data_IF_457000569874
#
_entry.id   IF_457000569874
#
_cell.length_a   1.000
_cell.length_b   1.000
_cell.length_c   1.000
_cell.angle_alpha   90.00
_cell.angle_beta   90.00
_cell.angle_gamma   90.00
#
_symmetry.space_group_name_H-M   'P 1'
#
loop_
_entity.id
_entity.type
_entity.pdbx_description
1 polymer ?
#
# COMPACT_ATOMS: atom_id res chain seq x y z
N UNK A 1 -20.10 46.31 -39.61
CA UNK A 1 -20.78 45.55 -39.51
C UNK A 1 -20.26 44.98 -38.02
N UNK A 2 -21.64 45.21 -37.35
CA UNK A 2 -21.46 44.81 -35.60
C UNK A 2 -21.33 43.88 -35.30
N UNK A 3 -20.49 43.41 -34.64
CA UNK A 3 -20.61 41.78 -33.73
C UNK A 3 -21.05 42.09 -32.31
N UNK A 4 -22.01 41.66 -32.01
CA UNK A 4 -23.04 41.39 -30.72
C UNK A 4 -22.19 40.66 -29.90
N UNK A 5 -21.77 40.55 -28.93
CA UNK A 5 -21.73 40.41 -28.11
C UNK A 5 -22.23 39.84 -26.87
N UNK A 6 -23.05 38.46 -26.81
CA UNK A 6 -23.70 37.73 -25.76
C UNK A 6 -22.86 37.28 -24.58
N UNK A 7 -23.09 38.23 -23.07
CA UNK A 7 -22.67 37.58 -21.98
C UNK A 7 -23.25 36.97 -21.33
N UNK A 8 -23.64 35.53 -20.71
CA UNK A 8 -24.34 34.47 -20.05
C UNK A 8 -23.69 34.94 -18.85
N UNK A 9 -24.38 35.33 -17.92
CA UNK A 9 -24.54 35.84 -16.40
C UNK A 9 -25.24 34.30 -15.42
N UNK A 10 -24.77 33.42 -14.83
CA UNK A 10 -25.21 32.63 -14.51
C UNK A 10 -25.15 32.89 -12.71
N UNK A 11 -26.26 33.32 -12.47
CA UNK A 11 -26.70 33.51 -10.50
C UNK A 11 -26.08 32.55 -10.04
N UNK A 12 -25.75 32.61 -8.65
CA UNK A 12 -25.48 31.55 -8.39
C UNK A 12 -27.03 32.12 -7.20
N UNK A 13 -27.61 30.50 -6.50
CA UNK A 13 -28.21 30.24 -5.70
C UNK A 13 -27.84 29.77 -4.22
N UNK A 14 -27.89 30.59 -3.17
CA UNK A 14 -27.50 30.43 -1.93
C UNK A 14 -28.11 29.93 -0.95
N UNK A 15 -28.30 28.39 -0.54
CA UNK A 15 -29.28 27.79 -0.03
C UNK A 15 -29.21 28.16 1.38
N UNK A 16 -29.36 28.17 2.47
CA UNK A 16 -29.53 28.77 3.88
C UNK A 16 -29.66 27.67 4.87
N UNK A 17 -28.35 27.96 5.50
CA UNK A 17 -28.61 26.86 6.86
C UNK A 17 -29.45 27.14 7.79
N UNK A 18 -30.29 26.00 8.25
CA UNK A 18 -31.19 26.02 9.26
C UNK A 18 -30.70 25.21 10.74
N UNK A 19 -30.15 26.16 11.39
CA UNK A 19 -29.84 25.55 12.63
C UNK A 19 -31.17 25.29 13.57
N UNK A 20 -31.45 24.22 14.20
CA UNK A 20 -32.54 23.58 15.08
C UNK A 20 -32.18 23.54 16.32
N UNK A 21 -31.72 23.87 17.66
CA UNK A 21 -31.50 23.49 18.66
C UNK A 21 -32.62 22.91 19.07
N UNK A 22 -32.98 21.72 20.00
CA UNK A 22 -33.87 21.61 20.65
C UNK A 22 -33.68 19.95 22.06
N UNK A 23 -32.93 20.72 22.73
CA UNK A 23 -33.50 20.73 24.54
C UNK A 23 -33.62 18.82 24.72
N UNK A 24 -32.54 18.55 25.86
CA UNK A 24 -32.45 17.88 26.82
C UNK A 24 -33.51 16.66 27.04
N UNK A 25 -33.93 15.59 27.27
CA UNK A 25 -33.98 14.50 28.01
C UNK A 25 -33.94 13.81 28.37
N UNK A 26 -33.08 13.57 30.00
CA UNK A 26 -32.91 12.55 30.60
C UNK A 26 -34.76 11.41 31.41
N UNK A 27 -33.91 10.59 30.97
CA UNK A 27 -34.80 9.21 31.46
C UNK A 27 -33.59 8.03 31.48
N UNK A 28 -33.31 7.94 33.10
CA UNK A 28 -33.07 6.88 33.77
C UNK A 28 -34.44 6.31 34.14
N UNK A 29 -34.57 5.01 33.56
CA UNK A 29 -35.36 3.69 33.99
C UNK A 29 -34.35 2.31 34.17
N UNK A 30 -34.71 2.29 35.55
CA UNK A 30 -34.14 0.88 36.08
C UNK A 30 -35.51 0.34 35.87
N UNK A 31 -35.01 -0.84 35.25
CA UNK A 31 -36.35 -2.13 35.99
C UNK A 31 -35.59 -3.46 35.46
N UNK A 32 -35.06 -4.22 36.34
CA UNK A 32 -35.45 -5.05 37.53
C UNK A 32 -36.16 -6.69 36.17
N UNK A 33 -35.20 -7.21 36.79
CA UNK A 33 -35.21 -8.92 36.55
C UNK A 33 -36.77 -9.65 35.58
N UNK A 34 -37.04 -10.71 34.72
CA UNK A 34 -37.98 -11.26 34.90
C UNK A 34 -37.17 -13.14 34.37
N UNK A 35 -36.81 -13.78 34.58
CA UNK A 35 -36.63 -15.26 34.26
C UNK A 35 -37.88 -15.58 33.91
N UNK A 36 -37.86 -15.99 32.65
CA UNK A 36 -39.11 -16.87 32.06
C UNK A 36 -38.44 -17.94 31.40
N UNK A 37 -38.61 -19.23 32.09
CA UNK A 37 -39.15 -20.61 31.18
C UNK A 37 -40.15 -20.48 30.33
N UNK A 38 -40.05 -20.85 29.08
CA UNK A 38 -41.18 -21.21 28.16
C UNK A 38 -40.73 -21.82 26.98
N UNK A 39 -41.18 -22.85 26.83
CA UNK A 39 -41.63 -23.89 25.45
C UNK A 39 -41.15 -23.64 24.22
N UNK A 40 -40.07 -24.74 23.62
CA UNK A 40 -39.76 -25.16 22.81
C UNK A 40 -40.94 -25.58 22.10
N UNK A 41 -41.26 -24.59 20.59
CA UNK A 41 -41.78 -24.93 19.54
C UNK A 41 -41.11 -25.77 18.87
N UNK A 42 -41.25 -26.82 17.80
CA UNK A 42 -40.92 -27.79 17.09
C UNK A 42 -40.87 -26.78 15.15
N UNK A 43 -39.78 -25.73 15.15
CA UNK A 43 -40.20 -25.64 13.94
C UNK A 43 -40.00 -26.91 12.68
N UNK A 44 -40.99 -26.57 12.25
CA UNK A 44 -41.19 -27.23 10.70
C UNK A 44 -39.90 -26.94 9.43
N UNK A 45 -38.95 -27.58 9.35
CA UNK A 45 -38.00 -27.04 8.46
C UNK A 45 -38.56 -27.56 7.21
N UNK A 46 -38.80 -26.17 6.10
CA UNK A 46 -39.46 -26.68 4.65
C UNK A 46 -37.68 -27.63 3.92
N UNK A 47 -38.24 -28.69 3.76
CA UNK A 47 -37.43 -29.48 3.03
C UNK A 47 -36.92 -28.68 1.18
N UNK A 48 -35.88 -28.33 1.72
CA UNK A 48 -35.12 -27.24 0.33
C UNK A 48 -34.88 -28.50 -0.44
N UNK A 49 -35.25 -28.23 -1.67
CA UNK A 49 -35.14 -29.11 -2.98
C UNK A 49 -32.77 -29.20 -3.25
N UNK A 50 -32.63 -30.19 -3.28
CA UNK A 50 -31.77 -30.31 -3.27
C UNK A 50 -30.83 -29.55 -4.51
N UNK A 51 -29.87 -28.77 -4.63
CA UNK A 51 -29.13 -28.04 -5.73
C UNK A 51 -28.03 -29.14 -6.08
N UNK A 52 -28.37 -29.24 -7.52
CA UNK A 52 -27.19 -30.07 -8.62
C UNK A 52 -26.53 -29.64 -8.62
N UNK A 53 -25.42 -29.98 -7.95
CA UNK A 53 -23.57 -29.25 -8.31
C UNK A 53 -23.43 -29.81 -9.85
N UNK A 54 -23.77 -28.87 -11.13
CA UNK A 54 -23.44 -29.26 -12.14
C UNK A 54 -21.41 -28.86 -12.04
N UNK A 55 -21.12 -29.80 -11.96
CA UNK A 55 -19.61 -29.83 -12.66
C UNK A 55 -19.09 -28.45 -13.02
N UNK A 56 -17.68 -27.71 -12.61
CA UNK A 56 -17.01 -26.92 -13.07
C UNK A 56 -16.33 -27.27 -14.32
N UNK A 57 -16.42 -26.23 -15.68
CA UNK A 57 -16.15 -26.32 -16.73
C UNK A 57 -14.54 -26.90 -16.31
N UNK A 58 -14.43 -28.25 -16.62
CA UNK A 58 -12.28 -28.56 -16.60
C UNK A 58 -11.64 -27.63 -18.02
N UNK A 59 -11.21 -26.89 -17.50
CA UNK A 59 -10.21 -25.69 -18.25
C UNK A 59 -9.22 -26.38 -18.68
N UNK A 60 -9.23 -27.10 -19.76
CA UNK A 60 -7.47 -27.90 -20.26
C UNK A 60 -6.70 -26.62 -20.68
N UNK A 61 -5.98 -26.96 -19.91
CA UNK A 61 -4.34 -26.12 -19.76
C UNK A 61 -3.67 -26.43 -21.53
N UNK A 62 -4.07 -25.26 -22.21
CA UNK A 62 -3.68 -25.46 -23.37
C UNK A 62 -1.67 -25.57 -23.43
N UNK A 63 -1.51 -26.88 -24.57
CA UNK A 63 -0.10 -27.06 -24.23
C UNK A 63 0.68 -26.30 -24.61
N UNK A 64 2.49 -26.10 -23.90
CA UNK A 64 3.09 -25.56 -24.48
C UNK A 64 3.60 -25.18 -25.92
N UNK A 65 3.32 -24.43 -26.56
CA UNK A 65 3.91 -24.19 -28.38
C UNK A 65 5.54 -24.87 -28.25
N UNK A 66 6.03 -25.41 -29.05
CA UNK A 66 7.09 -25.45 -29.32
C UNK A 66 8.06 -24.80 -29.90
N UNK A 67 9.33 -24.48 -28.62
CA UNK A 67 10.20 -23.60 -28.64
C UNK A 67 11.20 -24.24 -30.12
N UNK A 68 10.84 -23.41 -31.19
CA UNK A 68 11.60 -23.22 -32.46
C UNK A 68 12.95 -22.90 -32.25
N UNK A 69 13.76 -24.04 -31.35
CA UNK A 69 15.36 -23.70 -31.38
C UNK A 69 16.18 -23.45 -32.88
N UNK A 70 16.12 -21.87 -33.06
CA UNK A 70 17.28 -21.67 -33.79
C UNK A 70 18.89 -20.83 -33.48
N UNK A 71 19.90 -21.94 -33.35
CA UNK A 71 20.63 -21.68 -32.72
C UNK A 71 21.63 -20.48 -33.61
N UNK A 72 22.85 -19.79 -33.54
CA UNK A 72 23.21 -19.54 -34.00
C UNK A 72 24.48 -19.17 -33.00
N UNK A 73 25.30 -19.64 -33.14
CA UNK A 73 26.92 -19.53 -32.94
C UNK A 73 27.82 -18.54 -32.95
N UNK A 74 28.65 -17.96 -32.31
CA UNK A 74 29.92 -17.29 -32.57
C UNK A 74 30.21 -16.39 -31.54
N UNK A 75 30.73 -16.62 -30.49
CA UNK A 75 32.16 -16.86 -30.41
C UNK A 75 32.98 -15.34 -30.44
N UNK A 76 33.75 -15.65 -29.39
CA UNK A 76 34.74 -14.52 -29.38
C UNK A 76 34.66 -12.81 -29.08
N UNK A 77 35.33 -13.15 -27.70
CA UNK A 77 35.52 -11.60 -27.00
C UNK A 77 36.03 -11.43 -25.93
N UNK A 78 36.94 -11.86 -25.51
CA UNK A 78 37.80 -11.46 -24.35
C UNK A 78 38.05 -10.08 -24.51
N UNK A 79 37.70 -9.07 -23.50
CA UNK A 79 37.74 -7.91 -22.84
C UNK A 79 38.21 -7.77 -21.61
N UNK A 80 39.63 -8.35 -21.30
CA UNK A 80 39.87 -7.71 -20.13
C UNK A 80 40.66 -6.09 -20.01
N UNK A 81 39.72 -5.59 -19.15
CA UNK A 81 40.53 -4.31 -18.91
C UNK A 81 40.93 -3.94 -17.74
N UNK A 82 41.87 -4.80 -17.52
CA UNK A 82 43.17 -4.38 -16.22
C UNK A 82 43.87 -3.51 -16.72
N UNK A 83 43.55 -2.43 -16.06
CA UNK A 83 44.24 -0.73 -16.58
C UNK A 83 44.37 0.03 -15.42
N UNK A 84 45.82 -0.53 -14.95
CA UNK A 84 46.37 0.21 -13.73
C UNK A 84 46.77 1.34 -13.77
N UNK A 85 47.10 2.27 -12.50
CA UNK A 85 46.85 3.46 -12.38
C UNK A 85 47.44 3.28 -10.73
N UNK A 86 49.41 3.16 -10.64
CA UNK A 86 49.98 3.25 -9.58
C UNK A 86 50.57 5.12 -10.01
N UNK A 87 49.86 5.62 -9.40
CA UNK A 87 50.80 7.22 -9.12
C UNK A 87 50.21 8.38 -7.98
N UNK A 88 50.38 8.80 -7.02
CA UNK A 88 51.80 8.92 -6.35
C UNK A 88 52.06 9.99 -4.98
N UNK A 89 51.85 9.52 -4.24
CA UNK A 89 51.57 10.78 -3.12
C UNK A 89 51.86 10.35 -1.61
N UNK A 90 53.00 10.26 -1.36
CA UNK A 90 53.97 9.48 -0.26
C UNK A 90 54.62 10.75 0.43
N UNK A 91 54.18 11.94 1.52
CA UNK A 91 55.28 12.68 2.00
C UNK A 91 54.50 12.82 2.85
N UNK A 92 55.06 13.00 4.62
CA UNK A 92 54.29 13.66 5.59
C UNK A 92 54.05 12.72 6.25
N UNK A 93 55.11 11.92 7.58
CA UNK A 93 56.13 12.34 8.34
C UNK A 93 55.87 12.73 10.18
N UNK A 94 55.81 12.34 10.66
CA UNK A 94 56.30 12.55 12.11
C UNK A 94 54.78 12.31 12.77
N UNK A 95 54.26 11.11 13.88
CA UNK A 95 55.86 10.80 14.74
C UNK A 95 55.26 11.03 16.22
N UNK A 96 54.62 10.89 17.16
CA UNK A 96 54.98 10.38 18.79
C UNK A 96 53.98 9.82 19.91
N UNK A 97 54.47 8.54 20.34
CA UNK A 97 54.53 8.40 21.65
C UNK A 97 52.92 8.21 21.95
N UNK A 98 52.47 7.12 22.62
CA UNK A 98 53.05 6.23 23.22
C UNK A 98 51.87 6.01 24.59
N UNK A 99 51.67 3.95 24.59
CA UNK A 99 52.25 3.28 25.73
C UNK A 99 50.99 3.17 26.34
N UNK A 100 50.76 1.83 27.31
CA UNK A 100 50.00 1.05 27.81
C UNK A 100 49.04 0.63 27.33
N UNK A 101 48.81 -1.23 27.61
CA UNK A 101 49.32 -1.87 28.16
C UNK A 101 47.89 -3.04 27.91
N UNK A 102 48.47 -4.03 28.00
CA UNK A 102 47.59 -5.55 27.72
C UNK A 102 46.44 -5.33 28.87
N UNK A 103 45.24 -6.23 28.60
CA UNK A 103 44.13 -6.56 29.63
C UNK A 103 43.76 -7.55 28.62
N UNK A 104 44.40 -9.11 28.74
CA UNK A 104 44.14 -10.27 28.50
C UNK A 104 42.69 -10.54 29.37
N UNK A 105 41.54 -11.44 28.90
CA UNK A 105 40.63 -11.05 29.68
C UNK A 105 39.47 -11.79 29.33
N UNK A 106 39.27 -13.04 29.13
CA UNK A 106 38.05 -14.36 28.89
C UNK A 106 36.22 -13.09 28.52
N UNK A 107 35.79 -13.91 27.02
CA UNK A 107 34.95 -14.99 27.04
C UNK A 107 33.68 -14.67 27.56
N UNK A 108 32.98 -14.08 27.05
CA UNK A 108 31.05 -13.55 27.68
C UNK A 108 30.36 -14.13 26.49
N UNK A 109 30.05 -15.18 26.48
CA UNK A 109 29.06 -15.91 25.26
C UNK A 109 27.34 -15.43 25.64
N UNK A 110 27.43 -13.96 24.96
CA UNK A 110 26.10 -13.43 25.14
C UNK A 110 25.23 -14.00 24.40
N UNK A 111 24.15 -15.41 24.44
CA UNK A 111 23.26 -15.34 23.46
C UNK A 111 21.81 -14.93 24.29
N UNK A 112 21.89 -13.53 24.06
CA UNK A 112 20.53 -12.76 24.13
C UNK A 112 19.41 -13.07 23.05
N UNK A 113 18.86 -14.07 22.66
CA UNK A 113 17.45 -13.82 22.24
C UNK A 113 16.55 -14.13 23.02
N UNK A 114 15.77 -13.13 23.85
CA UNK A 114 14.34 -12.77 24.68
C UNK A 114 13.81 -12.62 23.47
N UNK A 115 12.66 -13.17 22.79
CA UNK A 115 11.34 -13.31 23.49
C UNK A 115 10.46 -12.34 23.58
N UNK A 116 9.82 -12.26 22.43
CA UNK A 116 8.73 -11.84 22.13
C UNK A 116 7.26 -12.58 21.23
N UNK A 117 6.63 -14.12 21.92
CA UNK A 117 5.72 -14.37 21.64
C UNK A 117 4.19 -13.24 21.18
N UNK A 118 3.67 -13.01 19.96
CA UNK A 118 2.08 -13.06 19.91
C UNK A 118 1.74 -13.77 18.72
N UNK A 119 1.23 -14.87 19.64
CA UNK A 119 0.32 -15.98 18.93
C UNK A 119 -1.07 -15.28 18.79
N UNK A 120 -1.43 -16.56 17.75
CA UNK A 120 -3.02 -16.28 17.90
C UNK A 120 -3.00 -15.59 16.36
N UNK A 121 -4.22 -16.07 15.13
CA UNK A 121 -5.12 -17.21 15.18
C UNK A 121 -5.67 -17.71 13.76
N UNK A 122 -5.28 -18.59 13.50
CA UNK A 122 -5.73 -19.19 12.66
C UNK A 122 -7.02 -19.18 11.92
N UNK A 123 -7.81 -18.51 10.83
CA UNK A 123 -8.93 -18.53 10.07
C UNK A 123 -8.88 -18.75 9.18
N UNK A 124 -9.26 -18.98 7.70
CA UNK A 124 -9.29 -19.18 6.53
C UNK A 124 -9.91 -17.53 5.99
N UNK A 125 -10.12 -17.39 4.67
CA UNK A 125 -10.16 -15.29 4.35
C UNK A 125 -11.17 -15.23 4.33
N UNK A 126 -11.37 -13.87 5.07
CA UNK A 126 -12.15 -12.80 4.88
C UNK A 126 -11.10 -11.37 4.35
N UNK A 127 -11.71 -11.07 3.36
CA UNK A 127 -10.74 -10.41 2.53
C UNK A 127 -10.56 -8.98 3.13
N UNK A 128 -10.27 -8.55 4.51
CA UNK A 128 -10.16 -6.99 5.02
C UNK A 128 -8.50 -7.45 5.73
N UNK A 129 -7.65 -6.41 5.43
CA UNK A 129 -6.27 -6.20 6.30
C UNK A 129 -6.67 -5.89 7.53
N UNK A 130 -5.97 -6.49 8.42
CA UNK A 130 -6.16 -6.26 9.95
C UNK A 130 -5.23 -4.79 9.85
N UNK A 131 -6.02 -4.02 10.55
CA UNK A 131 -4.97 -2.66 10.80
C UNK A 131 -4.05 -3.05 11.39
N UNK A 132 -2.69 -2.17 10.99
CA UNK A 132 -1.37 -2.90 10.92
C UNK A 132 -0.59 -3.60 10.58
N UNK A 133 -1.15 -4.90 9.63
CA UNK A 133 -0.21 -5.80 8.49
C UNK A 133 0.46 -4.78 7.85
N UNK A 134 1.52 -5.04 7.24
CA UNK A 134 2.17 -4.48 5.40
C UNK A 134 1.83 -5.42 4.55
N UNK A 135 1.25 -4.71 3.97
CA UNK A 135 1.00 -4.87 2.48
C UNK A 135 1.62 -4.59 1.15
N UNK A 136 1.43 -5.82 0.46
CA UNK A 136 1.87 -5.46 -0.99
C UNK A 136 0.34 -6.05 -1.86
N UNK A 137 0.10 -4.54 -2.72
CA UNK A 137 -0.88 -4.62 -3.40
C UNK A 137 -0.77 -4.78 -5.20
N UNK A 138 -1.65 -6.13 -5.57
CA UNK A 138 -1.67 -6.73 -6.79
C UNK A 138 -2.89 -6.55 -7.17
N UNK A 139 -2.99 -5.40 -8.70
CA UNK A 139 -3.86 -5.09 -9.73
C UNK A 139 -4.51 -5.91 -10.02
N UNK A 140 -5.67 -6.87 -9.96
CA UNK A 140 -6.39 -7.23 -10.41
C UNK A 140 -7.02 -6.86 -12.25
N UNK A 141 -6.45 -7.56 -13.01
CA UNK A 141 -6.17 -7.42 -14.36
C UNK A 141 -5.56 -6.29 -14.89
N UNK A 142 -4.24 -6.31 -13.78
CA UNK A 142 -2.84 -5.41 -14.59
C UNK A 142 -2.52 -5.65 -15.59
N UNK A 143 -0.82 -5.08 -16.04
CA UNK A 143 -0.34 -5.71 -17.12
C UNK A 143 -0.17 -6.44 -16.79
N UNK A 144 0.45 -7.91 -17.23
CA UNK A 144 0.88 -8.73 -17.30
C UNK A 144 2.77 -8.74 -16.99
N UNK A 145 2.98 -9.09 -15.56
CA UNK A 145 4.32 -8.34 -15.28
C UNK A 145 4.86 -7.14 -14.62
N UNK A 146 3.34 -6.26 -14.38
CA UNK A 146 3.36 -5.09 -13.51
C UNK A 146 2.07 -4.86 -13.26
N UNK A 147 1.65 -6.09 -11.92
CA UNK A 147 1.02 -5.87 -11.35
C UNK A 147 0.62 -4.95 -10.04
N UNK A 148 1.96 -4.92 -9.29
CA UNK A 148 1.77 -4.86 -7.91
C UNK A 148 2.61 -3.00 -8.09
N UNK A 149 1.69 -2.15 -7.32
CA UNK A 149 1.71 -1.07 -7.20
C UNK A 149 2.93 -0.68 -6.26
N UNK A 150 3.97 0.21 -6.49
CA UNK A 150 5.33 0.83 -5.68
C UNK A 150 5.56 2.33 -5.98
N UNK A 151 6.01 2.62 -5.42
CA UNK A 151 7.00 4.30 -5.37
C UNK A 151 7.83 4.98 -6.55
N UNK A 152 8.01 5.37 -7.28
CA UNK A 152 8.90 5.88 -8.06
C UNK A 152 10.02 7.08 -6.89
N UNK A 153 10.94 7.30 -7.44
CA UNK A 153 11.96 8.00 -6.16
C UNK A 153 11.02 9.70 -6.20
N UNK A 154 10.78 10.01 -6.92
CA UNK A 154 9.53 11.36 -6.72
C UNK A 154 8.19 11.11 -5.95
N UNK A 155 8.25 10.21 -6.03
CA UNK A 155 6.68 9.81 -4.80
C UNK A 155 5.41 9.23 -5.80
N UNK A 156 5.79 9.43 -7.33
CA UNK A 156 4.68 9.08 -8.03
C UNK A 156 4.29 7.40 -8.47
N UNK A 157 3.26 7.29 -7.83
CA UNK A 157 2.73 5.30 -7.80
C UNK A 157 2.96 4.97 -9.02
N UNK A 158 3.32 3.80 -9.34
CA UNK A 158 3.17 3.59 -10.51
C UNK A 158 2.70 1.65 -10.28
N UNK A 159 2.74 1.25 -11.65
CA UNK A 159 2.88 -0.40 -11.54
C UNK A 159 4.17 -1.05 -12.01
N UNK A 160 4.56 -2.32 -11.05
CA UNK A 160 5.66 -2.63 -11.65
C UNK A 160 5.56 -4.31 -11.34
N UNK A 161 6.47 -5.12 -11.67
CA UNK A 161 6.34 -6.43 -11.06
C UNK A 161 6.15 -6.50 -10.04
N UNK A 162 6.02 -7.86 -9.25
CA UNK A 162 5.57 -8.24 -7.86
C UNK A 162 7.22 -9.38 -7.66
N UNK A 163 8.27 -8.79 -7.93
CA UNK A 163 8.84 -9.63 -8.17
C UNK A 163 9.76 -9.60 -6.61
N UNK A 164 9.86 -8.90 -5.87
CA UNK A 164 10.04 -8.91 -4.17
C UNK A 164 9.45 -8.07 -3.33
N UNK A 165 9.09 -8.35 -2.31
CA UNK A 165 8.52 -7.42 -1.39
C UNK A 165 9.25 -6.22 -0.96
N UNK A 166 10.33 -5.81 -1.80
CA UNK A 166 11.00 -4.32 -1.58
C UNK A 166 10.06 -3.21 -1.00
N UNK A 167 10.45 -2.39 0.15
CA UNK A 167 9.90 -1.15 0.89
C UNK A 167 9.35 -0.36 0.11
N UNK A 168 9.65 -0.22 -1.46
CA UNK A 168 9.03 0.44 -2.40
C UNK A 168 7.45 0.08 -2.94
N UNK A 169 7.58 -1.12 -2.27
CA UNK A 169 5.94 -1.19 -2.91
C UNK A 169 5.03 -1.82 -1.42
N UNK A 170 5.27 -1.74 -0.16
CA UNK A 170 4.83 -2.12 0.40
C UNK A 170 3.94 -0.41 1.31
N UNK A 171 2.69 -0.81 1.47
CA UNK A 171 1.53 0.07 2.02
C UNK A 171 1.70 -0.96 3.69
N UNK A 172 1.19 -0.10 3.92
CA UNK A 172 0.71 0.24 5.72
C UNK A 172 -0.97 0.26 5.99
N UNK A 173 -2.16 -0.27 5.98
CA UNK A 173 -2.87 0.34 6.38
C UNK A 173 -2.82 1.21 8.00
N UNK A 174 -3.05 2.17 8.16
CA UNK A 174 -3.12 2.91 9.68
C UNK A 174 -4.41 3.76 9.96
N UNK A 175 -4.47 4.15 10.79
CA UNK A 175 -5.23 5.49 11.51
C UNK A 175 -4.36 6.77 11.84
N UNK A 176 -4.70 7.76 11.01
CA UNK A 176 -3.96 8.67 11.80
C UNK A 176 -4.83 10.13 12.01
N UNK A 177 -5.18 10.59 12.90
CA UNK A 177 -6.08 11.58 13.57
C UNK A 177 -7.75 11.17 13.30
N UNK A 178 -7.76 9.76 13.18
CA UNK A 178 -9.01 9.15 13.28
C UNK A 178 -9.32 8.91 11.85
N UNK A 179 -8.69 8.83 11.02
CA UNK A 179 -8.62 8.90 9.71
C UNK A 179 -7.97 7.37 9.38
N UNK A 180 -8.74 6.69 8.37
CA UNK A 180 -7.93 5.81 7.88
C UNK A 180 -6.77 6.37 6.62
N UNK A 181 -5.92 5.68 6.27
CA UNK A 181 -4.38 5.92 5.65
C UNK A 181 -3.54 4.46 5.04
N UNK A 182 -2.75 5.00 3.87
CA UNK A 182 -1.99 3.96 3.59
C UNK A 182 -0.64 4.68 4.13
N UNK A 183 0.31 4.32 4.69
CA UNK A 183 1.33 4.68 5.16
C UNK A 183 2.33 3.78 4.42
N UNK A 184 3.31 4.16 3.33
CA UNK A 184 4.68 4.34 2.32
C UNK A 184 5.17 3.60 3.25
N UNK A 185 5.86 2.40 3.43
CA UNK A 185 7.18 1.81 3.77
C UNK A 185 8.34 2.50 3.62
N UNK A 186 8.43 3.05 2.55
CA UNK A 186 10.01 3.21 1.89
C UNK A 186 10.42 4.38 2.45
N UNK A 187 11.60 5.01 2.88
CA UNK A 187 12.16 6.38 3.13
C UNK A 187 12.39 7.00 1.73
N UNK A 188 12.70 8.08 1.56
CA UNK A 188 12.97 9.10 0.35
C UNK A 188 13.96 9.90 0.76
N UNK A 189 15.28 10.50 -0.27
CA UNK A 189 16.43 10.84 -0.22
C UNK A 189 16.18 12.55 -0.58
N UNK A 190 17.45 13.59 -0.31
CA UNK A 190 17.51 14.80 -0.67
C UNK A 190 17.23 15.06 -2.07
N UNK A 191 18.11 13.55 -3.06
CA UNK A 191 18.01 14.19 -4.28
C UNK A 191 16.93 13.94 -5.46
N UNK A 192 15.93 13.31 -4.41
CA UNK A 192 14.74 13.56 -5.14
C UNK A 192 13.02 13.85 -5.03
N UNK A 193 13.43 13.39 -3.10
CA UNK A 193 11.75 14.28 -2.08
C UNK A 193 12.25 14.63 -1.23
N UNK A 194 12.95 15.71 -1.20
CA UNK A 194 13.72 16.57 0.26
C UNK A 194 13.11 16.87 1.02
N UNK A 195 11.60 17.42 0.54
CA UNK A 195 10.26 17.82 1.34
C UNK A 195 9.85 16.19 2.23
N UNK A 196 10.26 14.90 1.62
CA UNK A 196 9.51 13.76 2.62
C UNK A 196 10.79 13.38 3.36
N UNK A 197 12.16 13.78 3.51
CA UNK A 197 13.31 13.05 4.41
C UNK A 197 13.00 13.57 5.49
N UNK A 198 13.01 12.32 6.39
CA UNK A 198 12.26 11.78 7.44
C UNK A 198 11.23 12.09 8.18
N UNK A 199 10.25 12.62 7.19
CA UNK A 199 8.84 12.42 7.42
C UNK A 199 8.29 10.72 7.41
N UNK A 200 6.97 10.78 7.90
CA UNK A 200 6.32 9.86 7.87
C UNK A 200 5.58 10.10 6.87
N UNK A 201 5.30 9.13 5.48
CA UNK A 201 4.90 8.91 4.35
C UNK A 201 3.62 8.67 4.26
N UNK A 202 2.84 8.63 3.96
CA UNK A 202 1.14 8.11 3.52
C UNK A 202 1.25 8.19 1.52
N UNK A 203 0.25 7.82 1.35
CA UNK A 203 -0.44 8.24 -0.29
C UNK A 203 -1.44 9.23 -0.03
N UNK A 204 -1.03 10.66 -1.16
CA UNK A 204 -2.20 11.26 -1.02
C UNK A 204 -2.50 11.91 -2.43
N UNK A 205 -3.95 12.16 -1.85
CA UNK A 205 -4.83 12.56 -3.22
C UNK A 205 -4.51 14.85 -3.29
N UNK A 206 -3.95 14.58 -4.37
CA UNK A 206 -3.86 16.57 -4.36
C UNK A 206 -4.90 16.49 -5.44
N UNK A 207 -6.22 16.32 -5.96
CA UNK A 207 -7.41 16.47 -6.59
C UNK A 207 -6.78 15.72 -8.02
N UNK A 208 -5.63 15.32 -8.83
CA UNK A 208 -5.61 14.86 -9.88
C UNK A 208 -4.98 13.58 -10.01
N UNK A 209 -4.14 13.27 -9.01
CA UNK A 209 -2.97 11.92 -8.82
C UNK A 209 -2.66 12.09 -6.94
N UNK A 210 -2.39 10.43 -7.40
CA UNK A 210 -2.30 9.83 -6.08
C UNK A 210 -0.46 9.92 -5.97
N UNK A 211 0.18 10.06 -4.94
CA UNK A 211 1.30 10.44 -4.53
C UNK A 211 1.66 10.18 -3.60
N UNK A 212 3.03 9.79 -3.00
CA UNK A 212 3.67 9.92 -2.33
C UNK A 212 4.12 11.35 -1.40
N UNK A 213 2.92 11.17 0.24
CA UNK A 213 3.37 12.74 0.49
C UNK A 213 3.65 12.47 2.49
N UNK A 214 3.66 13.51 2.61
CA UNK A 214 3.39 14.19 4.40
C UNK A 214 2.25 13.69 5.01
N UNK A 215 2.32 12.24 5.93
CA UNK A 215 1.17 12.06 6.49
C UNK A 215 0.54 13.09 7.35
N UNK A 216 1.52 14.27 7.46
CA UNK A 216 1.12 15.48 8.31
C UNK A 216 0.61 16.70 7.64
N UNK A 217 0.69 16.47 6.46
CA UNK A 217 0.06 17.83 5.06
C UNK A 217 -1.21 17.32 5.37
N UNK A 218 -1.55 19.12 5.47
CA UNK A 218 -2.91 19.54 5.21
C UNK A 218 -3.50 19.87 3.54
N UNK A 219 -2.74 19.54 2.86
CA UNK A 219 -3.13 20.03 1.39
C UNK A 219 -3.57 19.22 0.33
N UNK A 220 -3.81 18.04 0.77
CA UNK A 220 -3.68 15.91 0.23
C UNK A 220 -5.05 15.75 1.11
N UNK A 221 -5.87 15.16 0.60
CA UNK A 221 -6.82 14.49 1.30
C UNK A 221 -5.85 12.68 1.17
N UNK A 222 -5.68 12.12 2.43
CA UNK A 222 -5.01 11.20 2.99
C UNK A 222 -6.05 9.64 2.36
N UNK A 223 -5.09 8.97 1.40
CA UNK A 223 -5.60 8.24 0.80
C UNK A 223 -5.95 6.52 1.40
N UNK A 224 -7.10 5.85 1.96
CA UNK A 224 -7.09 4.31 2.18
C UNK A 224 -7.15 2.88 1.31
N UNK A 225 -7.05 2.46 1.94
CA UNK A 225 -7.19 1.02 1.36
C UNK A 225 -8.65 0.43 1.44
N UNK A 226 -9.43 0.59 1.15
CA UNK A 226 -10.88 0.24 1.22
C UNK A 226 -11.51 -1.14 0.63
N UNK A 227 -11.67 -2.27 1.08
CA UNK A 227 -12.23 -3.88 0.55
C UNK A 227 -11.75 -3.84 -0.02
N UNK A 228 -11.24 -3.73 -1.63
CA UNK A 228 -10.19 -3.59 -2.49
C UNK A 228 -9.84 -2.80 -3.90
N UNK A 229 -10.13 -1.37 -2.84
CA UNK A 229 -10.00 -0.26 -3.81
C UNK A 229 -9.05 0.83 -3.14
N UNK A 230 -8.18 1.47 -3.80
CA UNK A 230 -7.26 2.60 -3.20
C UNK A 230 -8.01 3.55 -3.35
N UNK A 231 -8.80 4.25 -2.40
CA UNK A 231 -9.59 5.41 -2.02
C UNK A 231 -9.45 6.77 -1.02
N UNK A 232 -9.30 7.55 -1.82
CA UNK A 232 -9.38 9.36 -0.92
C UNK A 232 -10.85 9.10 -0.43
N UNK A 233 -11.06 10.12 0.63
CA UNK A 233 -12.19 10.48 1.42
C UNK A 233 -12.93 10.99 0.47
N UNK A 234 -12.60 12.25 -0.78
CA UNK A 234 -13.56 12.89 -0.98
C UNK A 234 -13.86 11.89 -2.39
N UNK A 235 -13.63 10.27 -2.58
CA UNK A 235 -14.30 9.22 -3.17
C UNK A 235 -13.31 9.12 -4.81
N UNK A 236 -11.96 9.67 -4.81
CA UNK A 236 -11.73 9.74 -5.71
C UNK A 236 -10.74 8.14 -5.38
N UNK A 237 -10.26 7.48 -6.55
CA UNK A 237 -10.05 6.22 -6.70
C UNK A 237 -9.23 6.00 -7.84
N UNK A 238 -8.09 4.76 -7.33
CA UNK A 238 -6.90 4.14 -8.22
C UNK A 238 -8.22 3.69 -9.28
N UNK A 239 -7.57 4.15 -10.63
CA UNK A 239 -8.69 3.40 -11.55
C UNK A 239 -8.17 2.30 -12.56
N UNK A 240 -6.58 2.30 -12.57
CA UNK A 240 -6.04 1.31 -13.28
C UNK A 240 -4.68 1.65 -13.45
N UNK A 241 -4.36 1.37 -14.82
CA UNK A 241 -2.97 1.70 -15.23
C UNK A 241 -3.28 2.50 -16.73
N UNK A 242 -2.10 3.30 -17.41
CA UNK A 242 -1.92 3.51 -18.77
C UNK A 242 -1.34 2.40 -19.66
N UNK A 243 -1.12 2.23 -21.05
CA UNK A 243 0.12 1.60 -21.25
C UNK A 243 1.15 1.99 -20.70
N UNK A 244 1.73 2.31 -20.64
CA UNK A 244 3.29 2.58 -19.60
C UNK A 244 3.24 2.11 -18.23
N UNK A 245 2.20 1.68 -17.83
CA UNK A 245 1.66 1.24 -16.54
C UNK A 245 2.05 2.39 -15.43
N UNK A 246 1.75 3.88 -15.79
CA UNK A 246 1.10 4.80 -15.02
C UNK A 246 0.59 4.64 -14.31
N UNK A 247 -0.01 4.44 -12.76
CA UNK A 247 -1.52 4.66 -12.36
C UNK A 247 -2.43 5.99 -12.96
N UNK A 248 -3.37 5.75 -13.05
CA UNK A 248 -4.17 6.39 -13.56
C UNK A 248 -5.57 6.82 -12.18
N UNK A 249 -5.60 7.92 -11.78
CA UNK A 249 -6.55 8.10 -10.64
C UNK A 249 -8.07 8.48 -11.37
N UNK A 250 -9.60 7.99 -11.21
CA UNK A 250 -10.45 8.77 -11.32
C UNK A 250 -10.62 9.75 -10.06
N UNK A 251 -11.12 10.88 -10.19
CA UNK A 251 -11.53 11.91 -8.95
C UNK A 251 -12.54 12.01 -8.67
N UNK A 252 -13.77 11.14 -9.68
CA UNK A 252 -15.15 10.76 -9.61
C UNK A 252 -15.53 9.72 -8.19
N UNK A 253 -14.54 9.05 -8.52
CA UNK A 253 -14.49 7.64 -7.51
C UNK A 253 -15.02 6.46 -9.01
N UNK A 254 -15.33 6.86 -10.48
CA UNK A 254 -15.87 5.78 -11.38
C UNK A 254 -14.50 4.65 -11.40
N UNK A 255 -15.12 3.34 -12.29
CA UNK A 255 -14.72 2.27 -12.47
C UNK A 255 -13.26 2.35 -11.89
N UNK A 256 -13.59 2.44 -10.42
CA UNK A 256 -11.57 1.90 -9.07
C UNK A 256 -11.06 0.30 -9.47
N UNK A 257 -9.88 0.62 -9.42
CA UNK A 257 -9.24 -0.97 -10.43
C UNK A 257 -9.53 -1.35 -8.48
N UNK A 258 -9.69 -2.82 -9.10
CA UNK A 258 -9.42 -3.89 -7.79
C UNK A 258 -8.25 -4.19 -7.58
N UNK A 259 -7.84 -4.52 -6.16
CA UNK A 259 -6.60 -5.15 -5.59
C UNK A 259 -6.72 -6.60 -4.94
N UNK A 260 -5.59 -7.33 -4.83
CA UNK A 260 -5.59 -8.31 -4.33
C UNK A 260 -4.45 -7.99 -2.93
N UNK A 261 -4.72 -7.78 -1.51
CA UNK A 261 -3.63 -7.44 -0.49
C UNK A 261 -3.06 -8.99 -0.82
N UNK A 262 -1.69 -8.28 -0.31
CA UNK A 262 -0.72 -9.61 0.16
C UNK A 262 0.10 -9.50 1.35
N UNK A 263 -0.13 -9.77 2.45
CA UNK A 263 0.20 -9.91 3.76
C UNK A 263 1.90 -9.90 3.94
N UNK A 264 2.79 -9.05 3.79
CA UNK A 264 4.22 -9.23 4.36
C UNK A 264 4.65 -8.67 5.32
N UNK A 265 6.59 -8.99 5.56
CA UNK A 265 7.02 -8.60 6.33
C UNK A 265 7.24 -7.47 5.96
N UNK A 266 7.10 -6.59 7.31
CA UNK A 266 7.64 -4.92 7.25
C UNK A 266 8.95 -4.88 6.86
N UNK A 267 9.40 -4.36 5.86
CA UNK A 267 11.02 -4.14 4.96
C UNK A 267 11.19 -2.62 6.05
N UNK A 268 12.57 -2.29 6.57
CA UNK A 268 12.97 -1.14 7.44
C UNK A 268 13.13 -0.12 6.09
N UNK A 269 12.50 1.18 6.15
CA UNK A 269 12.23 2.15 5.32
C UNK A 269 13.75 2.93 4.67
#
# INVERSE_FOLDING_TARGET
MKFLTILTVFTASVAAAQHSHSRRSTRKHRHRRQCGAGGAAPSVIPDVPAVETTPAPVFETPAPEPETGNGNGGNGGDNNNNGGGNNGGNAGNGGNNGGNGGNAGNGGNGNGNAGGNNGGNGGNPGNGAANGQTLVLFEVGGVPGNECLTFRNNGEIVNAACVNEAADRQLTPSTINGADVLVVQRSFSNGFRPDLVGQQVCVGFNGTHFKAEDCASDAVELVSFTGTNVVAPGGACLNGHDDRAQVTVDPNGQGCAEFIPTNVTPTPP
#
